data_IF_766470371812
#
_entry.id   IF_766470371812
#
_cell.length_a   1.000
_cell.length_b   1.000
_cell.length_c   1.000
_cell.angle_alpha   90.00
_cell.angle_beta   90.00
_cell.angle_gamma   90.00
#
_symmetry.space_group_name_H-M   'P 1'
#
loop_
_entity.id
_entity.type
_entity.pdbx_description
1 polymer ?
#
# COMPACT_ATOMS: atom_id res chain seq x y z
N UNK A 1 -48.55 81.68 -15.04
CA UNK A 1 -46.95 81.87 -15.62
C UNK A 1 -46.60 81.04 -14.23
N UNK A 2 -45.60 79.97 -14.98
CA UNK A 2 -44.76 79.28 -13.85
C UNK A 2 -45.30 77.98 -12.95
N UNK A 3 -45.34 76.70 -13.10
CA UNK A 3 -45.22 75.66 -13.01
C UNK A 3 -45.08 75.19 -11.44
N UNK A 4 -45.00 74.25 -10.56
CA UNK A 4 -44.36 73.76 -9.67
C UNK A 4 -45.19 71.50 -9.81
N UNK A 5 -44.26 70.92 -10.22
CA UNK A 5 -44.25 69.70 -9.84
C UNK A 5 -44.55 69.15 -8.88
N UNK A 6 -45.24 67.86 -8.34
CA UNK A 6 -44.80 67.09 -7.23
C UNK A 6 -45.56 66.15 -7.72
N UNK A 7 -44.73 64.59 -6.86
CA UNK A 7 -44.66 63.73 -8.25
C UNK A 7 -45.32 62.56 -7.02
N UNK A 8 -46.44 61.45 -8.11
CA UNK A 8 -46.45 60.22 -7.14
C UNK A 8 -45.37 59.41 -6.74
N UNK A 9 -45.20 58.55 -6.00
CA UNK A 9 -44.74 57.41 -6.08
C UNK A 9 -45.59 56.56 -4.92
N UNK A 10 -45.95 55.61 -4.96
CA UNK A 10 -45.99 54.34 -3.97
C UNK A 10 -44.70 53.72 -3.77
N UNK A 11 -44.51 53.56 -2.72
CA UNK A 11 -43.76 52.11 -2.05
C UNK A 11 -44.30 51.02 -1.26
N UNK A 12 -44.33 49.79 -1.97
CA UNK A 12 -44.50 48.39 -1.57
C UNK A 12 -43.22 47.82 -1.72
N UNK A 13 -42.56 46.75 -0.78
CA UNK A 13 -41.23 46.97 -0.58
C UNK A 13 -40.43 45.66 0.44
N UNK A 14 -40.97 44.66 -0.23
CA UNK A 14 -40.20 43.18 -0.01
C UNK A 14 -39.45 43.17 1.07
N UNK A 15 -40.14 41.61 1.96
CA UNK A 15 -39.38 41.13 3.09
C UNK A 15 -38.50 40.77 1.87
N UNK A 16 -36.78 40.25 2.32
CA UNK A 16 -35.49 39.55 1.62
C UNK A 16 -35.21 38.44 2.86
N UNK A 17 -35.93 37.27 2.44
CA UNK A 17 -35.49 36.43 3.54
C UNK A 17 -34.37 35.20 3.23
N UNK A 18 -32.91 36.04 3.38
CA UNK A 18 -32.11 35.26 2.80
C UNK A 18 -31.78 33.94 3.81
N UNK A 19 -32.33 32.69 2.81
CA UNK A 19 -32.10 31.45 3.51
C UNK A 19 -30.78 30.62 3.24
N UNK A 20 -29.99 31.53 4.19
CA UNK A 20 -28.33 30.03 4.30
C UNK A 20 -28.60 28.76 4.38
N UNK A 21 -28.62 27.98 3.49
CA UNK A 21 -28.23 27.08 3.71
C UNK A 21 -27.01 26.64 4.05
N UNK A 22 -26.89 26.01 5.67
CA UNK A 22 -25.58 25.35 5.91
C UNK A 22 -25.45 24.21 5.82
N UNK A 23 -24.52 24.32 4.28
CA UNK A 23 -24.51 22.50 3.69
C UNK A 23 -23.54 21.84 4.65
N UNK A 24 -23.99 20.39 5.30
CA UNK A 24 -23.94 19.86 5.80
C UNK A 24 -22.93 19.42 5.16
N UNK A 25 -21.69 19.80 5.30
CA UNK A 25 -20.44 18.88 4.93
C UNK A 25 -20.09 17.62 6.03
N UNK A 26 -20.91 16.72 5.11
CA UNK A 26 -20.60 14.94 5.90
C UNK A 26 -19.20 14.63 5.87
N UNK A 27 -18.28 14.98 6.66
CA UNK A 27 -17.17 14.69 6.74
C UNK A 27 -17.29 12.55 6.46
N UNK A 28 -16.56 12.99 5.24
CA UNK A 28 -16.13 11.11 4.67
C UNK A 28 -15.17 10.31 6.09
N UNK A 29 -15.63 9.92 7.25
CA UNK A 29 -15.19 9.43 7.77
C UNK A 29 -14.56 8.08 7.47
N UNK A 30 -12.61 8.35 6.97
CA UNK A 30 -12.19 7.12 6.43
C UNK A 30 -12.26 6.15 6.80
N UNK A 31 -12.84 4.56 6.56
CA UNK A 31 -12.85 3.43 7.34
C UNK A 31 -11.60 2.99 7.18
N UNK A 32 -10.94 2.98 8.42
CA UNK A 32 -9.70 2.15 8.63
C UNK A 32 -10.03 0.72 9.59
N UNK A 33 -9.49 -0.16 8.63
CA UNK A 33 -9.71 -1.82 8.68
C UNK A 33 -7.97 -1.99 9.73
N UNK A 34 -8.41 -2.39 10.92
CA UNK A 34 -7.44 -3.02 11.27
C UNK A 34 -7.45 -4.80 11.28
N UNK A 35 -6.67 -5.07 10.70
CA UNK A 35 -6.24 -6.76 10.61
C UNK A 35 -5.41 -6.96 11.73
N UNK A 36 -5.58 -7.51 12.73
CA UNK A 36 -4.61 -8.77 13.56
C UNK A 36 -4.58 -10.05 13.33
N UNK A 37 -3.36 -10.52 13.51
CA UNK A 37 -3.88 -12.10 14.10
C UNK A 37 -2.09 -12.24 14.64
N UNK A 38 -1.60 -13.01 16.00
CA UNK A 38 -0.99 -13.57 17.18
C UNK A 38 -0.09 -12.14 17.44
N UNK A 39 1.15 -12.09 16.52
CA UNK A 39 2.04 -10.74 16.77
C UNK A 39 2.17 -9.75 15.90
N UNK A 40 1.25 -9.91 14.89
CA UNK A 40 1.04 -9.10 14.25
C UNK A 40 -0.31 -8.13 13.95
N UNK A 41 -0.26 -7.39 13.60
CA UNK A 41 -1.40 -6.41 12.97
C UNK A 41 -0.75 -5.42 11.61
N UNK A 42 -2.17 -5.41 10.56
CA UNK A 42 -1.74 -4.65 9.60
C UNK A 42 -3.30 -3.66 9.63
N UNK A 43 -2.99 -2.14 9.10
CA UNK A 43 -4.15 -1.31 8.75
C UNK A 43 -4.34 -0.94 7.61
N UNK A 44 -5.62 -1.06 6.81
CA UNK A 44 -6.31 -0.70 5.96
C UNK A 44 -6.84 0.52 6.08
N UNK A 45 -6.54 1.56 4.93
CA UNK A 45 -7.65 2.74 4.77
C UNK A 45 -8.22 2.41 3.20
N UNK A 46 -9.68 1.73 3.33
CA UNK A 46 -10.64 2.00 2.10
C UNK A 46 -10.44 2.61 1.66
N UNK A 47 -10.65 4.04 1.63
CA UNK A 47 -10.77 4.98 1.01
C UNK A 47 -9.69 5.93 0.99
N UNK A 48 -8.56 6.21 0.77
CA UNK A 48 -7.88 6.86 0.23
C UNK A 48 -6.53 6.04 -0.29
N UNK A 49 -5.39 6.82 -1.10
CA UNK A 49 -4.52 6.37 -1.27
C UNK A 49 -3.74 5.96 -0.17
N UNK A 50 -3.66 5.79 1.11
CA UNK A 50 -2.55 5.70 2.06
C UNK A 50 -2.76 4.18 1.77
N UNK A 51 -3.74 3.86 1.88
CA UNK A 51 -4.48 1.76 1.56
C UNK A 51 -3.58 1.23 2.71
N UNK A 52 -3.04 0.01 2.40
CA UNK A 52 -2.59 -0.72 3.37
C UNK A 52 -0.79 -0.30 3.60
N UNK A 53 -1.12 -0.14 5.44
CA UNK A 53 0.15 0.70 6.11
C UNK A 53 0.12 -0.06 7.67
N UNK A 54 0.76 0.62 8.05
CA UNK A 54 1.23 0.17 9.89
C UNK A 54 1.31 -1.01 9.55
N UNK A 55 1.94 -1.85 9.17
CA UNK A 55 2.38 -3.59 9.08
C UNK A 55 3.18 -3.80 10.52
N UNK A 56 2.65 -3.67 11.84
CA UNK A 56 3.25 -4.00 12.83
C UNK A 56 3.90 -5.41 13.04
N UNK A 57 4.92 -5.73 13.34
CA UNK A 57 5.22 -7.12 13.37
C UNK A 57 6.21 -7.16 15.04
N UNK A 58 5.79 -7.51 16.08
CA UNK A 58 6.30 -7.71 17.25
C UNK A 58 6.24 -6.33 17.91
N UNK A 59 5.41 -5.01 17.67
CA UNK A 59 5.22 -3.83 18.30
C UNK A 59 6.33 -2.91 17.19
N UNK A 60 6.61 -3.88 16.05
CA UNK A 60 7.98 -3.00 15.21
C UNK A 60 6.60 -2.71 13.69
N UNK A 61 6.06 -1.27 13.54
CA UNK A 61 5.85 -1.50 12.18
C UNK A 61 6.85 -1.06 10.89
N UNK A 62 6.74 -1.93 10.15
CA UNK A 62 7.60 -1.71 8.63
C UNK A 62 6.94 -1.45 8.08
N UNK A 63 5.75 -0.72 7.83
CA UNK A 63 5.52 -0.31 6.09
C UNK A 63 4.59 0.82 6.49
N UNK A 64 5.00 1.80 5.59
CA UNK A 64 4.85 3.11 5.39
C UNK A 64 3.54 2.77 4.47
N UNK A 65 3.61 2.37 3.09
CA UNK A 65 2.16 2.70 2.30
C UNK A 65 2.22 1.11 1.40
N UNK A 66 1.32 0.58 1.07
CA UNK A 66 1.20 -0.31 -0.13
C UNK A 66 -0.47 -0.21 -0.53
N UNK A 67 0.09 0.27 -1.90
CA UNK A 67 -1.28 0.93 -2.53
C UNK A 67 -1.74 0.07 -4.39
N UNK A 68 -3.15 0.66 -4.94
CA UNK A 68 -3.33 -0.01 -6.17
C UNK A 68 -3.69 1.21 -6.64
N UNK A 69 -3.10 1.28 -8.16
CA UNK A 69 -3.94 2.04 -9.16
C UNK A 69 -3.84 0.88 -10.87
N UNK A 70 -5.14 1.49 -11.25
CA UNK A 70 -5.36 1.03 -12.50
C UNK A 70 -5.17 2.01 -13.72
N UNK A 71 -5.26 1.80 -15.04
CA UNK A 71 -5.24 2.72 -16.37
C UNK A 71 -6.07 1.78 -17.47
N UNK A 72 -6.68 2.50 -18.42
CA UNK A 72 -7.17 2.13 -19.02
C UNK A 72 -7.05 2.71 -20.55
N UNK A 73 -6.77 1.71 -21.43
CA UNK A 73 -5.95 1.75 -22.80
C UNK A 73 -4.65 2.93 -22.80
N UNK A 74 -4.59 4.08 -23.44
CA UNK A 74 -3.93 4.69 -23.08
C UNK A 74 -4.28 6.06 -22.29
N UNK A 75 -5.23 6.17 -21.33
CA UNK A 75 -5.37 7.22 -20.79
C UNK A 75 -4.19 7.34 -19.62
N UNK A 76 -4.45 8.00 -18.39
CA UNK A 76 -3.46 8.11 -17.40
C UNK A 76 -4.11 6.53 -16.51
N UNK A 77 -3.18 6.31 -14.84
CA UNK A 77 -3.92 5.46 -14.31
C UNK A 77 -4.15 7.09 -12.95
N UNK A 78 -5.18 5.76 -12.21
CA UNK A 78 -5.84 6.52 -11.26
C UNK A 78 -6.24 5.63 -9.74
N UNK A 79 -5.69 5.89 -8.97
CA UNK A 79 -5.67 4.90 -7.62
C UNK A 79 -7.32 4.47 -7.41
N UNK A 80 -7.18 3.08 -6.89
CA UNK A 80 -8.27 2.27 -6.90
C UNK A 80 -9.46 2.77 -5.77
N UNK A 81 -9.05 3.79 -4.55
CA UNK A 81 -9.97 4.45 -3.73
C UNK A 81 -10.80 5.79 -4.52
N UNK A 82 -10.46 5.19 -5.59
CA UNK A 82 -11.26 7.00 -6.70
C UNK A 82 -12.51 6.36 -7.35
N UNK A 83 -12.70 4.58 -7.17
CA UNK A 83 -13.78 3.86 -7.47
C UNK A 83 -14.94 3.81 -6.37
N UNK A 84 -16.04 3.28 -6.49
CA UNK A 84 -17.04 3.38 -5.84
C UNK A 84 -16.51 2.16 -4.91
N UNK A 85 -16.46 2.63 -3.50
CA UNK A 85 -16.30 1.34 -2.79
C UNK A 85 -17.83 0.72 -2.25
N UNK A 86 -18.34 -0.45 -3.17
CA UNK A 86 -19.56 -1.16 -2.94
C UNK A 86 -19.34 -2.74 -1.96
N UNK A 87 -18.61 -2.85 -1.91
CA UNK A 87 -18.25 -3.85 -0.67
C UNK A 87 -17.31 -4.08 0.61
N UNK A 88 -17.51 -4.24 1.67
CA UNK A 88 -16.35 -4.06 2.89
C UNK A 88 -16.65 -5.40 3.60
N UNK A 89 -16.08 -6.13 3.70
CA UNK A 89 -16.70 -7.71 4.77
C UNK A 89 -15.24 -8.06 5.74
N UNK A 90 -15.00 -8.03 6.32
CA UNK A 90 -14.50 -8.40 8.12
C UNK A 90 -15.06 -10.21 7.75
N UNK A 91 -14.09 -10.79 7.50
CA UNK A 91 -14.85 -12.08 7.77
C UNK A 91 -14.14 -13.15 9.07
N UNK A 92 -12.54 -12.59 9.31
CA UNK A 92 -12.11 -12.84 10.88
C UNK A 92 -11.15 -11.80 11.09
N UNK A 93 -10.94 -11.49 12.31
CA UNK A 93 -10.30 -10.28 12.79
C UNK A 93 -8.73 -10.28 11.68
N UNK A 94 -8.83 -11.08 10.78
CA UNK A 94 -7.39 -11.33 9.88
C UNK A 94 -7.48 -11.71 8.59
N UNK A 95 -8.74 -11.79 8.16
CA UNK A 95 -9.25 -11.28 6.38
C UNK A 95 -10.08 -10.09 6.69
N UNK A 96 -9.87 -9.75 5.25
CA UNK A 96 -10.49 -8.50 5.03
C UNK A 96 -10.70 -8.75 3.60
N UNK A 97 -12.18 -8.59 2.94
CA UNK A 97 -12.49 -8.17 1.57
C UNK A 97 -13.27 -7.16 1.10
N UNK A 98 -12.47 -6.37 0.48
CA UNK A 98 -12.60 -5.00 -0.63
C UNK A 98 -12.87 -4.88 -1.58
N UNK A 99 -14.50 -4.46 -2.01
CA UNK A 99 -14.67 -4.46 -3.64
C UNK A 99 -15.16 -2.82 -3.82
N UNK A 100 -13.90 -2.78 -5.24
CA UNK A 100 -14.12 -1.33 -6.07
C UNK A 100 -15.55 -1.36 -7.24
N UNK A 101 -15.50 -0.44 -7.36
CA UNK A 101 -15.94 -0.56 -8.64
C UNK A 101 -16.80 1.02 -9.36
N UNK A 102 -16.74 0.94 -10.53
CA UNK A 102 -17.37 1.91 -11.10
C UNK A 102 -18.35 1.14 -12.62
N UNK A 103 -18.86 1.65 -13.69
CA UNK A 103 -19.28 1.42 -14.96
C UNK A 103 -18.36 0.53 -15.57
N UNK A 104 -17.31 0.32 -15.80
CA UNK A 104 -16.20 -0.36 -16.46
C UNK A 104 -15.49 -1.43 -15.84
N UNK A 105 -14.92 -1.54 -14.77
CA UNK A 105 -14.66 -2.69 -13.73
C UNK A 105 -15.06 -2.67 -12.34
N UNK A 106 -15.23 -3.66 -11.94
CA UNK A 106 -14.76 -4.42 -10.79
C UNK A 106 -13.16 -4.58 -9.96
N UNK A 107 -12.68 -4.08 -8.57
CA UNK A 107 -11.80 -4.58 -8.55
C UNK A 107 -11.81 -4.93 -7.15
N UNK A 108 -11.82 -6.64 -6.95
CA UNK A 108 -11.87 -7.27 -5.47
C UNK A 108 -10.72 -7.62 -5.13
N UNK A 109 -10.69 -6.98 -3.65
CA UNK A 109 -8.89 -6.96 -3.21
C UNK A 109 -8.95 -7.61 -1.57
N UNK A 110 -8.68 -9.26 -1.80
CA UNK A 110 -8.94 -10.10 -0.24
C UNK A 110 -7.57 -10.18 0.61
N UNK A 111 -7.41 -9.23 1.58
CA UNK A 111 -6.18 -9.44 2.66
C UNK A 111 -6.70 -10.46 3.60
N UNK A 112 -4.85 -11.29 3.70
CA UNK A 112 -5.21 -12.16 4.70
C UNK A 112 -3.90 -12.33 5.38
N UNK A 113 -3.91 -11.35 6.76
CA UNK A 113 -3.01 -12.00 7.76
C UNK A 113 -2.74 -13.06 8.11
N UNK A 114 -1.46 -13.25 8.43
CA UNK A 114 -1.07 -14.09 9.66
C UNK A 114 0.54 -13.86 10.61
N UNK A 115 0.08 -13.93 11.73
CA UNK A 115 1.10 -13.68 12.54
C UNK A 115 2.26 -15.03 12.86
N UNK A 116 3.25 -14.45 13.05
CA UNK A 116 4.26 -15.23 13.80
C UNK A 116 3.94 -15.73 15.48
N UNK A 117 4.60 -16.44 16.06
CA UNK A 117 4.89 -16.70 17.63
C UNK A 117 5.41 -15.09 18.19
N UNK A 118 4.40 -14.76 19.54
CA UNK A 118 5.68 -13.60 20.03
C UNK A 118 6.91 -13.68 20.27
N UNK A 119 7.56 -12.33 19.32
CA UNK A 119 8.80 -12.80 19.43
C UNK A 119 10.15 -13.07 18.27
N UNK A 120 8.91 -13.75 17.20
CA UNK A 120 9.72 -14.11 16.26
C UNK A 120 10.26 -13.51 15.23
N UNK A 121 9.54 -11.97 15.04
CA UNK A 121 9.79 -11.43 13.53
C UNK A 121 9.29 -11.69 12.76
N UNK A 122 8.14 -12.55 12.66
CA UNK A 122 7.73 -13.64 11.26
C UNK A 122 6.57 -12.56 11.28
N UNK A 123 6.09 -12.47 9.99
CA UNK A 123 4.55 -12.35 9.87
C UNK A 123 4.47 -12.33 8.18
N UNK A 124 3.17 -13.04 8.01
CA UNK A 124 3.10 -12.89 6.41
C UNK A 124 2.22 -12.21 5.85
N UNK A 125 1.26 -11.36 4.90
CA UNK A 125 -0.13 -11.00 4.48
C UNK A 125 0.01 -11.59 2.91
N UNK A 126 -0.99 -11.94 2.90
CA UNK A 126 -1.10 -13.06 1.29
C UNK A 126 -2.43 -11.91 0.80
N UNK A 127 -2.26 -12.01 -0.14
CA UNK A 127 -3.40 -11.24 -1.34
C UNK A 127 -3.90 -11.32 -2.34
N UNK A 128 -4.92 -11.39 -2.87
CA UNK A 128 -5.49 -11.89 -4.28
C UNK A 128 -6.57 -10.79 -4.48
N UNK A 129 -6.11 -10.50 -5.69
CA UNK A 129 -6.86 -9.22 -6.45
C UNK A 129 -7.75 -9.70 -7.69
N UNK A 130 -9.34 -9.39 -7.66
CA UNK A 130 -10.12 -10.12 -8.50
C UNK A 130 -10.12 -8.75 -9.80
N UNK A 131 -9.87 -8.22 -10.87
CA UNK A 131 -10.73 -7.49 -11.99
C UNK A 131 -11.38 -8.25 -12.83
N UNK A 132 -12.53 -7.55 -12.90
CA UNK A 132 -13.60 -8.39 -13.83
C UNK A 132 -13.95 -6.38 -14.39
N UNK A 133 -13.99 -7.25 -16.33
CA UNK A 133 -14.52 -6.02 -17.13
C UNK A 133 -16.05 -6.34 -16.86
N UNK A 134 -17.03 -5.13 -16.74
CA UNK A 134 -18.04 -4.81 -16.34
C UNK A 134 -18.70 -4.84 -17.72
N UNK A 135 -18.05 -4.35 -18.90
CA UNK A 135 -18.67 -3.70 -20.56
C UNK A 135 -18.44 -5.16 -21.46
N UNK A 136 -19.33 -4.77 -22.15
CA UNK A 136 -19.49 -5.85 -23.74
C UNK A 136 -18.43 -5.98 -24.28
N UNK A 137 -17.55 -5.25 -24.91
CA UNK A 137 -16.32 -5.42 -25.14
C UNK A 137 -14.60 -5.84 -24.27
N UNK A 138 -14.27 -5.94 -25.14
CA UNK A 138 -12.30 -6.22 -24.40
C UNK A 138 -12.22 -4.67 -23.39
N UNK A 139 -11.26 -4.69 -22.34
CA UNK A 139 -10.67 -4.07 -21.95
C UNK A 139 -9.46 -4.07 -21.92
N UNK A 140 -8.28 -2.97 -22.56
CA UNK A 140 -7.35 -3.15 -22.21
C UNK A 140 -6.65 -2.12 -20.81
N UNK A 141 -5.89 -3.14 -19.99
CA UNK A 141 -5.91 -2.85 -18.71
C UNK A 141 -4.57 -2.80 -18.50
N UNK A 142 -3.91 -1.77 -17.78
CA UNK A 142 -2.85 -1.52 -16.87
C UNK A 142 -3.27 -1.10 -15.60
N UNK A 143 -2.48 -2.36 -14.71
CA UNK A 143 -2.63 -2.65 -13.38
C UNK A 143 -1.39 -2.33 -12.65
N UNK A 144 -1.24 -1.53 -10.94
CA UNK A 144 -0.43 -1.18 -10.60
C UNK A 144 -0.30 -2.00 -9.21
N UNK A 145 0.79 -2.01 -8.50
CA UNK A 145 1.08 -1.95 -7.46
C UNK A 145 2.31 -1.44 -7.23
N UNK A 146 2.04 -0.08 -5.68
CA UNK A 146 3.40 0.83 -5.20
C UNK A 146 3.37 -0.32 -3.90
N UNK A 147 4.59 0.30 -3.29
CA UNK A 147 5.00 -0.57 -1.91
C UNK A 147 6.24 0.22 -1.92
N UNK A 148 6.24 0.52 -0.23
CA UNK A 148 6.99 1.57 0.16
C UNK A 148 6.98 0.90 2.01
N UNK A 149 8.10 0.50 2.32
CA UNK A 149 8.31 -0.39 3.68
C UNK A 149 9.47 0.87 3.57
N UNK A 150 9.17 0.48 5.64
CA UNK A 150 10.02 1.19 6.46
C UNK A 150 10.69 0.10 7.56
N UNK A 151 11.46 -0.60 6.76
CA UNK A 151 11.76 -2.11 7.50
C UNK A 151 12.24 -1.45 8.80
N UNK A 152 12.24 -2.46 9.77
CA UNK A 152 12.41 -2.54 11.24
C UNK A 152 12.13 -0.78 11.65
N UNK A 153 11.48 -0.11 10.90
CA UNK A 153 11.23 1.09 11.82
C UNK A 153 11.84 2.22 10.99
N UNK A 154 12.75 2.22 10.29
CA UNK A 154 14.03 2.81 9.73
C UNK A 154 13.58 3.02 7.60
N UNK A 155 13.37 3.78 7.14
CA UNK A 155 13.51 3.99 6.02
C UNK A 155 14.80 4.24 4.91
N UNK A 156 15.58 4.91 5.91
CA UNK A 156 17.26 4.91 5.44
C UNK A 156 18.54 4.36 5.16
N UNK A 157 18.02 2.83 5.92
CA UNK A 157 19.53 2.06 5.51
C UNK A 157 18.56 0.74 4.79
N UNK A 158 17.48 0.86 4.24
CA UNK A 158 16.88 -0.18 3.12
C UNK A 158 17.71 -0.33 2.00
N UNK A 159 17.65 -1.52 1.75
CA UNK A 159 17.78 -1.82 -0.06
C UNK A 159 16.68 -2.94 -0.47
N UNK A 160 16.34 -2.02 -1.41
CA UNK A 160 15.20 -3.21 -2.39
C UNK A 160 15.95 -3.54 -3.91
N UNK A 161 15.65 -4.73 -3.83
CA UNK A 161 15.76 -5.63 -5.23
C UNK A 161 15.13 -6.79 -5.70
N UNK A 162 14.99 -6.96 -7.06
CA UNK A 162 14.20 -8.06 -7.89
C UNK A 162 15.16 -9.72 -7.70
N UNK A 163 14.94 -9.91 -7.56
CA UNK A 163 16.01 -11.72 -7.20
C UNK A 163 15.50 -12.44 -8.33
N UNK A 164 13.85 -12.31 -8.95
CA UNK A 164 13.52 -13.26 -9.82
C UNK A 164 12.36 -12.70 -10.95
N UNK A 165 12.27 -12.87 -11.65
CA UNK A 165 10.44 -12.63 -12.54
C UNK A 165 9.30 -12.80 -11.78
N UNK A 166 9.18 -13.22 -10.61
CA UNK A 166 8.34 -13.19 -9.76
C UNK A 166 8.55 -12.49 -7.88
N UNK A 167 9.54 -12.09 -7.86
CA UNK A 167 10.06 -11.91 -6.63
C UNK A 167 10.74 -10.49 -6.30
N UNK A 168 9.94 -10.00 -5.31
CA UNK A 168 10.55 -8.56 -4.41
C UNK A 168 11.64 -8.83 -3.57
N UNK A 169 12.58 -8.27 -3.08
CA UNK A 169 13.28 -8.29 -1.69
C UNK A 169 13.64 -6.84 -1.15
N UNK A 170 13.17 -6.37 0.06
CA UNK A 170 13.84 -5.72 0.86
C UNK A 170 14.73 -5.71 2.47
N UNK A 171 15.36 -5.54 2.82
CA UNK A 171 16.32 -5.68 3.51
C UNK A 171 16.80 -4.80 4.53
N UNK A 172 17.34 -4.76 5.73
CA UNK A 172 17.30 -3.56 6.41
C UNK A 172 18.62 -3.93 7.30
N UNK A 173 19.42 -3.10 7.55
CA UNK A 173 20.92 -3.29 8.44
C UNK A 173 20.66 -3.44 9.89
N UNK A 174 19.45 -3.63 10.23
CA UNK A 174 18.73 -4.38 11.45
C UNK A 174 18.76 -5.68 11.58
N UNK A 175 18.65 -6.39 9.95
CA UNK A 175 18.30 -7.57 9.83
C UNK A 175 17.12 -7.99 9.76
N UNK A 176 16.36 -7.07 9.62
CA UNK A 176 14.92 -7.46 9.09
C UNK A 176 15.11 -7.38 7.43
N UNK A 177 14.00 -8.28 7.46
CA UNK A 177 13.83 -9.15 5.67
C UNK A 177 12.49 -9.05 4.90
N UNK A 178 12.32 -8.12 4.05
CA UNK A 178 11.19 -8.66 3.02
C UNK A 178 11.20 -9.81 1.97
N UNK A 179 10.31 -10.08 1.63
CA UNK A 179 10.21 -11.07 0.44
C UNK A 179 8.57 -10.47 -0.17
N UNK A 180 8.22 -10.36 -1.48
CA UNK A 180 7.17 -10.18 -1.86
C UNK A 180 7.19 -11.37 -3.32
N UNK A 181 6.45 -12.15 -3.30
CA UNK A 181 6.07 -13.20 -4.41
C UNK A 181 4.81 -13.13 -5.24
N UNK A 182 4.76 -12.88 -6.35
CA UNK A 182 3.85 -13.02 -7.27
C UNK A 182 3.42 -14.11 -7.93
N UNK A 183 2.61 -14.63 -7.08
CA UNK A 183 2.00 -16.05 -7.63
C UNK A 183 2.03 -16.75 -9.06
N UNK A 184 0.66 -15.83 -9.82
CA UNK A 184 0.22 -15.36 -10.95
C UNK A 184 -0.66 -14.56 -11.13
N UNK A 185 -0.59 -13.91 -12.31
CA UNK A 185 0.44 -13.88 -13.52
C UNK A 185 2.26 -13.24 -13.04
N UNK A 186 2.85 -13.05 -13.99
CA UNK A 186 3.83 -12.53 -13.41
C UNK A 186 3.70 -10.95 -13.98
N UNK A 187 4.16 -10.27 -13.56
CA UNK A 187 4.42 -8.77 -14.18
C UNK A 187 4.93 -8.36 -15.08
N UNK A 188 4.15 -7.50 -16.22
CA UNK A 188 4.90 -6.74 -17.02
C UNK A 188 5.79 -5.77 -16.97
N UNK A 189 6.10 -4.96 -16.55
CA UNK A 189 7.01 -4.46 -15.65
C UNK A 189 7.14 -4.50 -14.38
N UNK A 190 8.29 -3.27 -13.88
CA UNK A 190 8.64 -3.40 -12.69
C UNK A 190 9.67 -2.71 -12.11
N UNK A 191 9.60 -1.74 -10.85
CA UNK A 191 10.74 -1.15 -11.13
C UNK A 191 10.63 -0.64 -9.22
N UNK A 192 12.28 -0.80 -8.67
CA UNK A 192 12.69 -0.32 -7.81
C UNK A 192 13.08 1.31 -8.30
N UNK A 193 12.71 2.09 -6.62
CA UNK A 193 13.52 3.74 -7.34
C UNK A 193 13.17 3.95 -6.07
N UNK A 194 13.98 5.36 -5.76
CA UNK A 194 14.01 5.87 -4.41
C UNK A 194 12.70 6.47 -4.33
N UNK A 195 11.92 6.34 -2.58
CA UNK A 195 11.09 7.82 -2.56
C UNK A 195 11.37 9.14 -3.31
N UNK A 196 10.02 9.82 -3.34
CA UNK A 196 8.92 9.55 -3.94
C UNK A 196 8.85 8.95 -5.51
N UNK A 197 9.77 8.73 -5.94
CA UNK A 197 10.01 8.87 -7.63
C UNK A 197 8.88 8.21 -8.34
N UNK A 198 8.48 6.78 -7.90
CA UNK A 198 7.42 5.97 -8.99
C UNK A 198 5.84 6.63 -8.05
N UNK A 199 5.61 6.82 -6.55
CA UNK A 199 4.65 7.63 -6.48
C UNK A 199 4.24 8.76 -6.91
N UNK A 200 4.92 9.77 -7.43
CA UNK A 200 4.85 10.61 -8.66
C UNK A 200 4.11 10.91 -9.51
N UNK A 201 5.13 9.45 -10.35
CA UNK A 201 4.46 8.86 -11.37
C UNK A 201 3.00 8.41 -11.97
N UNK A 202 2.88 7.92 -10.80
CA UNK A 202 1.54 7.22 -10.75
C UNK A 202 0.25 8.30 -10.70
N UNK A 203 1.00 9.43 -9.87
CA UNK A 203 0.09 10.59 -9.77
C UNK A 203 0.08 11.77 -10.45
N UNK A 204 0.59 11.55 -11.32
CA UNK A 204 1.32 12.57 -12.28
C UNK A 204 -0.15 13.02 -13.59
N UNK A 205 -1.23 12.54 -13.41
CA UNK A 205 -2.40 12.42 -14.49
C UNK A 205 -1.36 12.34 -16.13
N UNK A 206 -0.57 11.84 -15.98
CA UNK A 206 -0.06 11.18 -17.37
C UNK A 206 -0.12 9.10 -17.53
N UNK A 207 0.06 8.59 -18.21
CA UNK A 207 0.45 7.05 -18.62
C UNK A 207 1.59 6.89 -18.07
N UNK A 208 1.81 5.94 -17.09
CA UNK A 208 2.94 5.14 -16.49
C UNK A 208 3.39 3.89 -17.08
N UNK A 209 4.76 3.77 -17.53
CA UNK A 209 5.09 2.28 -17.88
C UNK A 209 6.46 2.37 -16.50
N UNK A 210 6.58 1.39 -16.12
CA UNK A 210 7.92 1.13 -15.06
C UNK A 210 8.54 0.72 -15.71
N UNK A 211 9.99 1.23 -15.34
CA UNK A 211 11.15 1.38 -16.21
C UNK A 211 11.62 0.06 -15.93
N UNK A 212 11.09 -1.13 -15.99
CA UNK A 212 12.15 -2.20 -15.70
C UNK A 212 13.38 -2.11 -14.42
N UNK A 213 13.56 -1.46 -13.71
CA UNK A 213 14.70 -1.37 -13.07
C UNK A 213 14.78 -2.38 -11.48
N UNK A 214 15.55 -3.36 -11.64
CA UNK A 214 15.42 -4.66 -10.91
C UNK A 214 16.24 -4.25 -9.21
N UNK A 215 16.56 -2.85 -9.29
CA UNK A 215 17.77 -2.41 -8.28
C UNK A 215 19.06 -3.12 -8.59
N UNK A 216 19.98 -3.28 -7.58
CA UNK A 216 19.58 -2.55 -6.16
C UNK A 216 19.48 -0.99 -5.77
N UNK A 217 18.60 -0.94 -5.06
CA UNK A 217 18.84 0.41 -4.77
C UNK A 217 18.51 0.35 -3.12
N UNK A 218 19.46 1.35 -2.50
CA UNK A 218 20.03 1.96 -1.24
C UNK A 218 19.27 3.63 -0.69
N UNK A 219 18.18 3.11 0.51
CA UNK A 219 17.86 4.49 0.89
C UNK A 219 16.83 4.10 1.45
N UNK A 220 15.65 5.20 1.01
CA UNK A 220 14.14 5.49 1.54
C UNK A 220 13.71 4.47 0.15
N UNK A 221 13.46 3.71 -0.17
CA UNK A 221 13.40 2.33 -1.39
C UNK A 221 11.97 2.60 -1.39
N UNK A 222 11.37 2.12 -2.05
CA UNK A 222 10.18 1.87 -3.08
C UNK A 222 10.65 0.90 -4.37
N UNK A 223 9.11 0.30 -4.25
CA UNK A 223 9.02 -1.06 -5.63
C UNK A 223 7.58 -1.30 -6.03
N UNK A 224 7.91 -1.09 -7.17
CA UNK A 224 6.23 -1.46 -7.86
C UNK A 224 6.25 -2.68 -8.58
N UNK A 225 4.90 -2.98 -8.96
CA UNK A 225 4.64 -4.01 -10.07
C UNK A 225 3.77 -3.12 -11.01
N UNK A 226 3.81 -3.52 -12.16
CA UNK A 226 2.84 -3.56 -12.82
C UNK A 226 2.20 -4.43 -14.39
N UNK A 227 0.78 -4.45 -14.55
CA UNK A 227 0.24 -6.04 -15.41
C UNK A 227 -0.24 -5.33 -16.23
N UNK A 228 0.06 -5.36 -17.75
CA UNK A 228 -0.44 -5.13 -18.98
C UNK A 228 -1.15 -6.69 -19.42
N UNK A 229 -2.79 -5.72 -19.49
CA UNK A 229 -3.65 -7.46 -19.89
C UNK A 229 -5.15 -6.75 -20.64
N UNK A 230 -5.25 -7.51 -21.44
CA UNK A 230 -6.48 -6.94 -22.02
C UNK A 230 -7.93 -8.47 -21.45
N UNK A 231 -8.30 -8.18 -21.05
CA UNK A 231 -10.14 -8.22 -20.40
C UNK A 231 -10.85 -8.51 -21.69
N UNK A 232 -11.36 -9.60 -21.48
CA UNK A 232 -12.23 -10.05 -22.69
C UNK A 232 -13.51 -9.49 -21.71
N UNK A 233 -14.46 -9.12 -23.03
CA UNK A 233 -15.76 -8.71 -22.08
C UNK A 233 -16.54 -9.87 -21.51
N UNK A 234 -17.09 -9.15 -20.20
CA UNK A 234 -17.54 -9.96 -18.90
C UNK A 234 -16.55 -11.04 -18.13
N UNK A 235 -15.07 -10.56 -18.63
CA UNK A 235 -14.24 -11.18 -18.57
C UNK A 235 -13.50 -11.15 -17.18
N UNK A 236 -12.50 -11.78 -16.22
CA UNK A 236 -11.86 -11.41 -15.24
C UNK A 236 -10.32 -11.45 -15.93
N UNK A 237 -9.33 -11.06 -14.44
CA UNK A 237 -8.37 -10.99 -14.25
C UNK A 237 -7.78 -11.23 -13.14
N UNK A 238 -7.04 -12.36 -12.60
CA UNK A 238 -6.45 -12.46 -11.04
C UNK A 238 -5.28 -12.64 -10.66
N UNK A 239 -4.92 -11.88 -9.86
CA UNK A 239 -3.57 -12.09 -9.41
C UNK A 239 -3.33 -12.63 -7.46
N UNK A 240 -2.10 -12.92 -7.89
CA UNK A 240 -2.14 -13.14 -5.99
C UNK A 240 -0.69 -13.32 -5.72
N UNK A 241 -0.73 -13.00 -4.75
CA UNK A 241 0.75 -12.50 -4.12
C UNK A 241 0.97 -13.08 -2.62
N UNK A 242 2.01 -12.92 -1.92
CA UNK A 242 2.96 -13.38 -1.05
C UNK A 242 3.70 -12.70 0.04
N UNK A 243 3.40 -12.03 0.72
CA UNK A 243 4.40 -11.16 1.57
C UNK A 243 4.73 -11.90 3.14
N UNK A 244 6.13 -11.52 2.96
CA UNK A 244 6.74 -12.17 3.92
C UNK A 244 7.88 -10.88 4.52
N UNK A 245 7.47 -11.16 6.30
CA UNK A 245 8.53 -10.07 6.77
C UNK A 245 9.12 -11.08 7.42
N UNK A 246 10.42 -11.40 8.07
CA UNK A 246 11.39 -12.29 8.44
C UNK A 246 12.77 -11.42 8.86
N UNK A 247 12.50 -11.70 11.02
CA UNK A 247 14.08 -11.54 11.18
C UNK A 247 15.06 -12.29 11.41
N UNK A 248 15.97 -12.53 10.84
CA UNK A 248 17.05 -13.16 10.41
C UNK A 248 18.08 -12.73 11.84
N UNK A 249 18.08 -13.08 12.96
CA UNK A 249 19.07 -12.27 13.40
C UNK A 249 20.63 -12.59 12.89
N UNK A 250 20.96 -11.69 12.68
CA UNK A 250 22.54 -11.73 12.20
C UNK A 250 23.34 -11.82 13.59
N UNK A 251 23.91 -12.78 13.90
CA UNK A 251 24.57 -13.11 15.10
C UNK A 251 25.71 -11.70 15.47
N UNK A 252 25.50 -10.78 16.17
CA UNK A 252 26.31 -9.36 16.40
C UNK A 252 27.24 -9.91 16.60
N UNK A 253 28.64 -9.09 15.51
CA UNK A 253 29.96 -9.86 15.82
C UNK A 253 30.54 -9.67 17.11
N UNK A 254 30.25 -8.56 18.24
CA UNK A 254 30.26 -9.15 19.25
C UNK A 254 29.77 -9.97 20.20
N UNK A 255 28.88 -10.90 20.16
CA UNK A 255 28.50 -11.58 20.76
C UNK A 255 29.52 -13.05 20.50
N UNK A 256 29.45 -13.45 19.35
CA UNK A 256 31.33 -13.57 18.86
C UNK A 256 32.51 -13.81 19.69
N UNK A 257 32.55 -12.40 19.08
CA UNK A 257 33.58 -11.79 20.29
C UNK A 257 33.57 -12.14 22.41
N UNK A 258 32.55 -11.91 22.73
CA UNK A 258 32.46 -12.60 23.91
C UNK A 258 32.42 -13.79 24.34
N UNK A 259 31.82 -14.76 23.54
CA UNK A 259 31.86 -16.17 23.93
C UNK A 259 33.47 -16.61 22.90
N UNK A 260 34.19 -15.72 22.39
CA UNK A 260 35.61 -15.92 22.44
C UNK A 260 36.01 -15.61 23.36
N UNK A 261 36.16 -14.02 24.40
CA UNK A 261 36.42 -13.71 25.34
C UNK A 261 36.58 -14.73 26.49
N UNK A 262 35.33 -14.89 26.94
CA UNK A 262 34.63 -16.33 27.90
C UNK A 262 35.23 -17.44 27.87
N UNK A 263 35.52 -17.92 26.47
CA UNK A 263 36.03 -19.19 26.72
C UNK A 263 38.19 -19.27 26.82
N UNK A 264 38.50 -17.82 25.96
CA UNK A 264 40.04 -17.31 26.81
C UNK A 264 39.96 -17.81 28.28
N UNK A 265 39.07 -16.76 28.70
CA UNK A 265 39.08 -16.70 30.23
C UNK A 265 39.06 -17.89 31.09
N UNK A 266 38.05 -19.31 30.39
CA UNK A 266 37.98 -19.84 31.42
C UNK A 266 39.08 -21.26 30.95
N UNK A 267 40.27 -20.78 29.65
CA UNK A 267 40.77 -21.38 29.57
C UNK A 267 42.38 -20.84 30.27
N UNK A 268 42.43 -19.72 30.35
CA UNK A 268 43.63 -19.44 31.43
C UNK A 268 43.52 -19.22 32.92
N UNK A 269 42.11 -19.50 33.48
CA UNK A 269 41.78 -20.27 34.65
C UNK A 269 42.22 -21.64 35.12
N UNK A 270 41.97 -22.39 33.67
CA UNK A 270 42.14 -23.83 33.97
C UNK A 270 43.93 -23.94 33.94
N UNK A 271 44.78 -23.74 33.42
CA UNK A 271 45.89 -23.84 32.96
C UNK A 271 46.73 -23.18 34.60
N UNK A 272 45.77 -22.09 35.11
CA UNK A 272 46.34 -21.49 36.73
C UNK A 272 46.58 -22.81 37.73
N UNK A 273 45.49 -23.87 37.60
CA UNK A 273 44.86 -24.78 38.47
C UNK A 273 45.54 -26.42 38.40
N UNK A 274 46.32 -26.04 37.57
CA UNK A 274 47.18 -27.93 37.31
C UNK A 274 48.83 -27.19 37.60
#
# INVERSE_FOLDING_TARGET
MKIKKWVRLMVLGLCVMTLSTFGVISGANATLWTLTDTNSTVTIDSQSQTGMSNWVVDGIDNLFQQWFWYGIGTGPEFSIDTLTLTSETLYSPSILDLVYQNNLISVDVIYFLTGGSIGSGNSDVGETIVIKNLTETSLNLRFFQYTDFDLGGTPNDDTAYRSNANTMHQTDGSGYTFSEVVGAPAASHYQVDIFPTTLNALNDLLPTTLLDNPGPVTGDVTFAWQWNTVINPRGSFIISKDKLIDVNPVPEPATILLIGAGLMGVYAVSRKRG
#
